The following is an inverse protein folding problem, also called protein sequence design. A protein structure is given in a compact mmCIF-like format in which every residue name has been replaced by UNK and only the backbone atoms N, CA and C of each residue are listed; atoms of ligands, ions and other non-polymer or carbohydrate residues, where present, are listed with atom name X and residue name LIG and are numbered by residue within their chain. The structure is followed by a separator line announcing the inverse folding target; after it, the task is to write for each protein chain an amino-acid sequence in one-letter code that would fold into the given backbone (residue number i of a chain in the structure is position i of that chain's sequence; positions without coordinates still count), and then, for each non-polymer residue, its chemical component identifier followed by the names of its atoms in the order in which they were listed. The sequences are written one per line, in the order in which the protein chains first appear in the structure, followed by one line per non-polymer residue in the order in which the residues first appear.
data_IF_032378440260
#
_entry.id   IF_032378440260
#
_cell.length_a   1.000
_cell.length_b   1.000
_cell.length_c   1.000
_cell.angle_alpha   90.00
_cell.angle_beta   90.00
_cell.angle_gamma   90.00
#
_symmetry.space_group_name_H-M   'P 1'
#
loop_
_entity.id
_entity.type
_entity.pdbx_description
1 polymer ?
#
# COMPACT_ATOMS: atom_id res chain seq x y z
N UNK A 1 7.88 -8.20 -0.29
CA UNK A 1 8.52 -8.80 -0.89
C UNK A 1 6.94 -8.22 -1.97
N UNK A 2 7.83 -7.96 -2.95
CA UNK A 2 6.79 -7.12 -3.97
C UNK A 2 6.94 -7.90 -4.93
N UNK A 3 6.01 -8.55 -5.15
CA UNK A 3 6.15 -9.99 -6.50
C UNK A 3 5.02 -9.23 -7.61
N UNK A 4 5.66 -9.57 -8.50
CA UNK A 4 4.70 -9.07 -10.08
C UNK A 4 3.98 -10.07 -10.10
N UNK A 5 2.57 -9.41 -11.09
CA UNK A 5 2.03 -10.67 -11.59
C UNK A 5 2.27 -11.64 -13.03
N UNK A 6 3.50 -10.95 -13.19
CA UNK A 6 4.89 -11.89 -13.93
C UNK A 6 5.02 -13.02 -13.22
N UNK A 7 5.66 -12.47 -12.30
CA UNK A 7 6.59 -13.34 -11.33
C UNK A 7 5.30 -14.54 -10.77
N UNK A 8 4.44 -13.87 -10.01
CA UNK A 8 3.36 -14.72 -9.64
C UNK A 8 2.88 -15.77 -10.75
N UNK A 9 2.69 -14.87 -11.82
CA UNK A 9 2.59 -16.79 -12.96
C UNK A 9 3.20 -17.57 -12.92
N UNK A 10 4.23 -17.55 -13.05
CA UNK A 10 5.53 -18.51 -13.16
C UNK A 10 5.78 -18.99 -11.88
N UNK A 11 5.72 -18.52 -10.78
CA UNK A 11 5.65 -18.84 -9.43
C UNK A 11 3.85 -20.38 -9.78
N UNK A 12 2.82 -19.93 -9.98
CA UNK A 12 1.70 -20.56 -9.85
C UNK A 12 2.21 -21.72 -11.02
N UNK A 13 2.57 -21.81 -11.95
CA UNK A 13 3.04 -23.21 -12.92
C UNK A 13 4.21 -23.93 -12.73
N UNK A 14 5.08 -22.83 -11.26
CA UNK A 14 6.28 -23.80 -11.25
C UNK A 14 7.09 -23.76 -11.85
N UNK A 15 7.46 -22.86 -12.68
CA UNK A 15 8.65 -22.73 -13.67
C UNK A 15 9.59 -21.50 -13.32
N UNK A 16 10.73 -21.35 -13.48
CA UNK A 16 11.50 -19.95 -13.65
C UNK A 16 10.81 -18.83 -14.54
N UNK A 17 11.19 -17.90 -13.83
CA UNK A 17 10.76 -16.27 -14.24
C UNK A 17 11.40 -15.90 -15.11
N UNK A 18 11.70 -16.29 -16.59
CA UNK A 18 12.28 -15.48 -17.54
C UNK A 18 10.98 -14.57 -18.51
N UNK A 19 11.41 -14.22 -19.60
CA UNK A 19 10.59 -13.52 -20.95
C UNK A 19 9.71 -13.78 -21.24
N UNK A 20 10.49 -15.00 -21.85
CA UNK A 20 9.50 -16.52 -22.92
C UNK A 20 8.35 -17.10 -21.86
N UNK A 21 8.59 -17.18 -20.55
CA UNK A 21 7.77 -18.44 -20.27
C UNK A 21 6.88 -17.63 -19.58
N UNK A 22 6.93 -16.20 -19.22
CA UNK A 22 6.29 -15.26 -18.94
C UNK A 22 5.00 -15.10 -19.99
N UNK A 23 5.35 -14.47 -21.04
CA UNK A 23 4.88 -14.58 -22.57
C UNK A 23 3.68 -15.82 -22.75
N UNK A 24 4.39 -17.05 -22.78
CA UNK A 24 3.58 -17.94 -22.70
C UNK A 24 2.63 -18.79 -22.00
N UNK A 25 2.86 -18.26 -20.53
CA UNK A 25 2.40 -18.66 -19.28
C UNK A 25 1.40 -17.55 -19.43
N UNK A 26 1.47 -15.85 -19.93
CA UNK A 26 0.64 -15.57 -19.46
C UNK A 26 -0.48 -15.41 -20.85
N UNK A 27 -0.47 -15.99 -21.65
CA UNK A 27 -1.31 -16.19 -22.86
C UNK A 27 -2.01 -17.59 -22.48
N UNK A 28 -1.42 -18.38 -21.70
CA UNK A 28 -2.19 -19.34 -21.25
C UNK A 28 -3.10 -19.28 -20.53
N UNK A 29 -3.06 -17.95 -19.28
CA UNK A 29 -4.15 -17.34 -18.35
C UNK A 29 -4.82 -16.83 -19.39
N UNK A 30 -4.95 -16.39 -20.27
CA UNK A 30 -5.99 -15.19 -21.13
C UNK A 30 -6.83 -16.54 -21.80
N UNK A 31 -5.92 -17.54 -21.95
CA UNK A 31 -6.99 -18.31 -22.96
C UNK A 31 -7.29 -19.24 -21.92
N UNK A 32 -7.74 -19.10 -20.59
CA UNK A 32 -9.07 -19.59 -19.77
C UNK A 32 -10.05 -18.64 -19.50
N UNK A 33 -10.23 -17.22 -20.41
CA UNK A 33 -10.57 -16.47 -20.30
C UNK A 33 -10.81 -15.46 -18.77
N UNK A 34 -12.34 -16.10 -17.95
CA UNK A 34 -12.23 -14.83 -16.74
C UNK A 34 -11.76 -14.90 -15.38
N UNK A 35 -10.61 -15.45 -15.93
CA UNK A 35 -9.62 -16.28 -14.80
C UNK A 35 -8.95 -15.12 -14.54
N UNK A 36 -7.93 -14.65 -13.51
CA UNK A 36 -6.43 -14.22 -13.66
C UNK A 36 -5.65 -14.42 -12.45
N UNK A 37 -4.58 -14.49 -11.98
CA UNK A 37 -3.74 -15.15 -10.85
C UNK A 37 -3.87 -13.64 -9.61
N UNK A 38 -4.02 -14.10 -8.58
CA UNK A 38 -4.34 -13.60 -6.76
C UNK A 38 -3.23 -13.74 -6.37
N UNK A 39 -3.51 -13.57 -5.17
CA UNK A 39 -3.27 -13.77 -3.79
C UNK A 39 -4.25 -13.13 -2.70
N UNK A 40 -4.67 -14.32 -1.59
CA UNK A 40 -5.63 -13.93 -1.00
C UNK A 40 -4.71 -13.32 0.57
N UNK A 41 -3.81 -13.75 1.30
CA UNK A 41 -3.16 -13.46 2.34
C UNK A 41 -1.77 -13.09 1.84
N UNK A 42 -1.17 -14.49 1.45
CA UNK A 42 0.34 -14.58 1.16
C UNK A 42 0.71 -14.50 -0.76
N UNK A 43 1.50 -13.54 -0.50
CA UNK A 43 1.49 -12.91 -2.19
C UNK A 43 2.26 -14.50 -2.56
N UNK A 44 3.65 -14.73 -1.59
CA UNK A 44 4.01 -16.02 -2.45
C UNK A 44 3.17 -17.40 -2.83
N UNK A 45 1.95 -17.58 -2.06
CA UNK A 45 0.99 -18.47 -2.71
C UNK A 45 0.20 -17.87 -3.75
N UNK A 46 0.16 -17.52 -4.78
CA UNK A 46 -0.44 -17.40 -6.18
C UNK A 46 -2.13 -18.58 -6.48
N UNK A 47 -3.24 -17.82 -6.62
CA UNK A 47 -4.22 -19.02 -6.64
C UNK A 47 -4.76 -18.02 -8.14
N UNK A 48 -5.14 -19.29 -8.99
CA UNK A 48 -6.22 -18.74 -10.05
C UNK A 48 -7.61 -18.46 -9.60
N UNK A 49 -8.14 -17.49 -9.94
CA UNK A 49 -9.32 -17.19 -9.46
C UNK A 49 -10.24 -16.52 -10.76
N UNK A 50 -11.79 -16.34 -10.28
CA UNK A 50 -12.66 -16.30 -11.15
C UNK A 50 -12.46 -14.53 -11.55
N UNK A 51 -12.13 -13.55 -12.51
CA UNK A 51 -12.28 -12.40 -12.90
C UNK A 51 -13.59 -11.53 -11.38
N UNK A 52 -14.49 -12.18 -12.11
CA UNK A 52 -16.31 -11.59 -10.79
C UNK A 52 -15.59 -12.03 -9.13
N UNK A 53 -15.05 -13.12 -9.30
CA UNK A 53 -15.07 -13.19 -7.73
C UNK A 53 -13.98 -12.56 -7.28
N UNK A 54 -13.02 -11.96 -8.10
CA UNK A 54 -12.17 -11.53 -7.31
C UNK A 54 -12.66 -9.84 -7.48
N UNK A 55 -13.59 -9.37 -8.11
CA UNK A 55 -14.30 -8.14 -7.96
C UNK A 55 -15.38 -8.14 -7.03
N UNK A 56 -15.95 -9.16 -6.80
CA UNK A 56 -17.02 -8.83 -5.89
C UNK A 56 -16.35 -9.44 -4.41
N UNK A 57 -15.14 -9.56 -4.23
CA UNK A 57 -14.79 -9.99 -2.49
C UNK A 57 -12.96 -8.92 -2.40
N UNK A 58 -13.05 -7.71 -3.06
CA UNK A 58 -11.91 -6.86 -3.15
C UNK A 58 -10.78 -7.13 -2.27
N UNK A 59 -11.08 -7.01 -0.66
CA UNK A 59 -10.29 -7.06 0.52
C UNK A 59 -9.55 -8.31 0.35
N UNK A 60 -10.75 -9.81 -0.01
CA UNK A 60 -9.94 -10.99 0.11
C UNK A 60 -8.70 -11.31 -1.38
N UNK A 61 -9.46 -11.09 -1.91
CA UNK A 61 -8.25 -11.01 -3.79
C UNK A 61 -7.62 -10.09 -3.78
N UNK A 62 -6.18 -10.05 -3.41
CA UNK A 62 -5.56 -9.29 -4.38
C UNK A 62 -5.14 -9.43 -5.51
N UNK A 63 -4.77 -8.04 -6.44
CA UNK A 63 -4.27 -8.22 -7.61
C UNK A 63 -2.99 -8.13 -7.61
N UNK A 64 -1.55 -8.80 -8.32
CA UNK A 64 -0.71 -8.36 -8.49
C UNK A 64 -0.29 -7.03 -9.36
N UNK A 65 0.48 -6.03 -8.79
CA UNK A 65 0.73 -5.26 -9.89
C UNK A 65 1.71 -5.98 -11.05
N UNK A 66 1.57 -5.56 -12.49
CA UNK A 66 2.22 -5.62 -13.63
C UNK A 66 3.52 -5.18 -13.50
N UNK A 67 4.33 -5.60 -14.17
CA UNK A 67 5.91 -4.72 -14.14
C UNK A 67 5.57 -3.29 -15.06
N UNK A 68 4.85 -3.43 -15.89
CA UNK A 68 4.01 -2.00 -16.43
C UNK A 68 3.40 -0.97 -15.82
N UNK A 69 2.29 -1.98 -14.63
CA UNK A 69 1.66 -0.92 -14.01
C UNK A 69 3.11 -0.48 -13.14
N UNK A 70 3.44 1.03 -13.21
CA UNK A 70 3.81 1.78 -12.98
C UNK A 70 2.12 2.38 -13.01
N UNK A 71 1.27 3.32 -12.07
CA UNK A 71 0.25 3.65 -12.05
C UNK A 71 0.25 4.72 -13.28
N UNK A 72 -0.93 4.55 -14.08
CA UNK A 72 -0.57 5.07 -15.56
C UNK A 72 -0.94 6.83 -15.15
N UNK A 73 -0.21 7.45 -14.16
CA UNK A 73 -1.16 8.75 -14.25
C UNK A 73 -0.07 8.71 -15.68
N UNK A 74 -1.34 9.03 -17.28
CA UNK A 74 -1.27 9.11 -18.22
C UNK A 74 -0.10 10.87 -18.00
N UNK A 75 0.79 11.25 -19.19
CA UNK A 75 1.93 12.39 -18.78
C UNK A 75 1.48 13.60 -18.04
N UNK A 76 2.56 14.14 -17.32
CA UNK A 76 2.78 15.74 -17.74
C UNK A 76 1.75 16.13 -16.83
N UNK A 77 1.54 15.80 -15.69
CA UNK A 77 1.13 17.33 -14.23
C UNK A 77 1.64 17.01 -13.04
N UNK A 78 2.89 17.40 -12.63
CA UNK A 78 3.36 17.79 -11.67
C UNK A 78 2.68 18.59 -11.03
N UNK A 79 1.51 17.70 -10.44
CA UNK A 79 -0.07 18.42 -9.50
C UNK A 79 0.90 18.22 -8.11
N UNK A 80 1.96 18.98 -7.52
CA UNK A 80 1.96 19.25 -6.28
C UNK A 80 0.95 19.03 -5.51
N UNK A 81 0.86 17.72 -5.24
CA UNK A 81 -0.87 17.94 -4.54
C UNK A 81 -0.25 17.82 -3.44
N UNK A 82 -0.30 19.37 -3.30
CA UNK A 82 -0.22 20.42 -1.72
C UNK A 82 -1.79 20.03 -1.39
N UNK A 83 -1.81 19.66 0.16
CA UNK A 83 -2.82 19.48 1.02
C UNK A 83 -2.93 20.97 1.27
N UNK A 84 -3.92 21.91 0.84
CA UNK A 84 -3.61 23.52 0.56
C UNK A 84 -5.02 23.68 1.57
N UNK A 85 -5.37 22.60 2.67
CA UNK A 85 -6.34 22.41 3.52
C UNK A 85 -6.27 21.53 4.71
N UNK A 86 -5.93 21.88 5.62
CA UNK A 86 -6.27 21.06 7.09
C UNK A 86 -7.10 19.94 6.85
N UNK A 87 -8.52 20.32 6.15
CA UNK A 87 -9.44 19.22 5.94
C UNK A 87 -9.26 18.25 4.99
N UNK A 88 -8.31 18.68 4.02
CA UNK A 88 -7.65 17.36 3.30
C UNK A 88 -6.92 16.79 3.53
N UNK A 89 -5.43 17.34 4.37
CA UNK A 89 -4.66 16.82 5.18
C UNK A 89 -5.83 16.14 6.31
N UNK A 90 -6.74 15.88 7.03
CA UNK A 90 -7.42 14.92 8.24
C UNK A 90 -8.29 14.37 6.73
N UNK A 91 -8.82 14.28 5.64
CA UNK A 91 -9.65 13.47 5.44
C UNK A 91 -8.58 12.22 4.53
N UNK A 92 -7.39 12.67 4.44
CA UNK A 92 -6.44 12.05 4.16
C UNK A 92 -6.06 10.97 4.85
N UNK A 93 -5.38 11.71 6.06
CA UNK A 93 -4.91 10.97 7.32
C UNK A 93 -5.74 9.75 7.71
N UNK A 94 -6.91 10.16 7.74
CA UNK A 94 -8.11 9.31 8.46
C UNK A 94 -8.43 8.31 7.41
N UNK A 95 -8.44 8.06 6.29
CA UNK A 95 -8.63 7.24 5.09
C UNK A 95 -7.47 6.67 4.77
N UNK A 96 -6.22 6.91 5.18
CA UNK A 96 -4.75 6.01 5.64
C UNK A 96 -4.68 5.81 6.30
N UNK A 97 -5.14 5.97 7.99
CA UNK A 97 -4.52 5.74 9.18
C UNK A 97 -5.87 5.25 10.34
N UNK A 98 -7.08 5.56 9.74
CA UNK A 98 -8.28 5.17 10.66
C UNK A 98 -8.56 4.03 9.49
N UNK A 99 -7.95 2.88 10.24
CA UNK A 99 -8.28 1.71 9.61
C UNK A 99 -9.73 1.35 10.85
N UNK A 100 -10.71 0.38 9.36
CA UNK A 100 -11.98 0.53 9.87
C UNK A 100 -11.81 -0.99 10.75
N UNK A 101 -11.88 -0.39 12.01
CA UNK A 101 -12.56 -0.87 13.48
C UNK A 101 -13.74 -0.35 14.16
N UNK A 102 -14.57 -0.40 13.82
CA UNK A 102 -15.88 -0.64 14.19
C UNK A 102 -15.85 -0.29 15.74
N UNK A 103 -14.61 -0.06 16.35
CA UNK A 103 -14.77 -0.03 17.90
C UNK A 103 -13.08 1.19 17.60
N UNK A 104 -13.17 2.50 18.20
CA UNK A 104 -11.95 3.36 18.14
C UNK A 104 -11.16 2.85 19.64
N UNK A 105 -10.33 1.84 19.16
CA UNK A 105 -9.72 1.07 20.29
C UNK A 105 -8.68 2.36 20.87
N UNK A 106 -9.27 3.46 21.52
CA UNK A 106 -8.26 4.28 22.37
C UNK A 106 -7.29 3.71 22.60
N UNK A 107 -6.99 2.90 23.68
CA UNK A 107 -5.92 2.68 24.27
C UNK A 107 -4.93 2.14 23.25
N UNK A 108 -4.72 2.50 22.25
CA UNK A 108 -3.92 1.80 21.03
C UNK A 108 -3.15 3.38 20.65
N UNK A 109 -3.73 4.20 21.04
CA UNK A 109 -2.69 5.79 21.07
C UNK A 109 -3.00 6.40 22.32
N UNK A 110 -1.65 6.84 22.25
CA UNK A 110 -1.68 7.82 23.88
C UNK A 110 -1.48 9.35 23.12
N UNK A 111 -2.00 10.18 23.90
CA UNK A 111 -2.05 11.64 23.49
C UNK A 111 -0.45 12.19 24.21
N UNK A 112 0.34 12.39 23.59
CA UNK A 112 1.94 12.81 23.74
C UNK A 112 1.95 14.30 23.72
N UNK A 113 2.01 15.10 25.25
CA UNK A 113 2.67 16.41 24.41
C UNK A 113 3.86 16.35 23.84
N UNK A 114 4.31 16.89 22.64
CA UNK A 114 5.78 16.94 22.40
C UNK A 114 6.37 18.26 21.94
N UNK A 115 7.53 19.03 22.35
CA UNK A 115 7.80 19.61 21.97
C UNK A 115 8.29 19.88 20.51
N UNK A 116 8.45 20.90 19.42
CA UNK A 116 9.13 21.00 18.21
C UNK A 116 10.25 20.57 18.58
N UNK A 117 11.55 20.82 19.77
CA UNK A 117 12.52 20.35 19.65
C UNK A 117 12.66 18.54 19.30
N UNK A 118 11.44 17.96 20.45
CA UNK A 118 11.96 16.34 20.06
C UNK A 118 11.54 15.90 19.07
N UNK A 119 10.23 16.28 17.96
CA UNK A 119 9.82 16.16 16.83
C UNK A 119 11.07 16.28 16.06
N UNK A 120 12.09 17.08 16.28
CA UNK A 120 13.56 17.13 15.50
C UNK A 120 14.59 16.15 16.08
N UNK A 121 14.41 16.13 17.19
CA UNK A 121 15.13 14.79 17.58
C UNK A 121 15.21 13.67 16.85
N UNK A 122 13.92 13.23 16.45
CA UNK A 122 13.31 11.95 16.53
C UNK A 122 13.28 12.07 14.72
N UNK A 123 13.32 12.64 14.72
CA UNK A 123 13.47 12.94 12.80
C UNK A 123 14.48 13.42 12.40
N UNK A 124 15.86 13.54 13.04
CA UNK A 124 17.06 13.45 12.79
C UNK A 124 17.70 12.51 12.68
N UNK A 125 17.45 11.44 13.40
CA UNK A 125 17.02 10.20 13.78
C UNK A 125 17.35 9.37 12.03
N UNK A 126 16.32 9.69 11.55
CA UNK A 126 15.93 9.31 10.23
C UNK A 126 16.51 10.08 9.19
N UNK A 127 17.15 10.86 9.15
CA UNK A 127 18.29 11.37 7.93
C UNK A 127 17.31 13.14 7.50
N UNK A 128 16.17 13.05 8.07
CA UNK A 128 15.41 14.36 7.43
C UNK A 128 15.93 16.13 8.21
N UNK A 129 16.35 16.85 7.04
CA UNK A 129 16.67 18.27 8.01
C UNK A 129 15.20 19.38 8.09
N UNK A 130 14.70 19.56 9.05
CA UNK A 130 13.43 20.35 9.10
C UNK A 130 14.03 21.49 9.77
N UNK A 131 13.81 22.52 9.42
CA UNK A 131 14.00 24.23 10.00
C UNK A 131 13.02 23.89 11.60
N UNK A 132 13.10 24.56 12.55
CA UNK A 132 12.20 24.37 13.79
C UNK A 132 11.33 25.67 13.86
N UNK A 133 10.13 25.74 14.02
CA UNK A 133 9.02 26.56 14.09
C UNK A 133 8.59 26.60 15.60
N UNK A 134 8.62 27.86 16.23
CA UNK A 134 8.48 27.55 17.52
C UNK A 134 6.55 27.39 17.59
N UNK A 135 5.96 26.27 17.65
CA UNK A 135 4.74 26.11 18.30
C UNK A 135 4.46 24.53 18.54
N UNK A 136 3.39 24.62 20.06
CA UNK A 136 3.43 22.78 20.43
C UNK A 136 2.35 22.61 19.96
N UNK A 137 2.69 21.40 18.86
CA UNK A 137 2.03 20.58 18.51
C UNK A 137 1.52 19.15 19.24
N UNK A 138 0.31 18.70 19.14
CA UNK A 138 -0.33 17.85 20.19
C UNK A 138 -0.48 16.63 19.09
N UNK A 139 0.18 15.43 19.01
CA UNK A 139 0.24 14.47 17.89
C UNK A 139 -0.13 12.99 18.71
N UNK A 140 -1.10 12.15 18.13
CA UNK A 140 -1.32 10.86 18.82
C UNK A 140 -0.43 10.21 18.18
N UNK A 141 0.66 9.56 19.17
CA UNK A 141 1.41 8.35 19.30
C UNK A 141 0.82 7.05 19.47
N UNK A 142 1.35 6.22 18.63
CA UNK A 142 0.84 4.68 19.23
C UNK A 142 1.69 3.76 20.09
N UNK A 143 1.18 3.62 21.02
CA UNK A 143 1.42 3.19 22.62
C UNK A 143 2.29 1.86 22.40
N UNK A 144 3.66 2.19 22.98
CA UNK A 144 4.83 0.94 22.81
C UNK A 144 4.41 0.28 23.91
N UNK A 145 3.92 0.81 24.82
CA UNK A 145 3.89 -0.37 26.22
C UNK A 145 4.00 -1.33 26.42
N UNK A 146 4.80 -2.39 26.19
CA UNK A 146 5.23 -3.83 26.46
C UNK A 146 5.56 -3.93 28.33
#
# INVERSE_FOLDING_TARGET
MNITREQAICMFFSEECNDENVARLSKKISDFGSFDVCDETDPIKPVLVSLTRILSVPFTFKRYLTKHSTPSCDGSRKTDYELASELQVIAFLNKVFATTIDSPNENAYILKRITTNDICRIMKNDGIKIKPVPEEIEIPMRNTAR
#
